data_IF_475315958397
#
_entry.id   IF_475315958397
#
_cell.length_a   1.000
_cell.length_b   1.000
_cell.length_c   1.000
_cell.angle_alpha   90.00
_cell.angle_beta   90.00
_cell.angle_gamma   90.00
#
_symmetry.space_group_name_H-M   'P 1'
#
loop_
_entity.id
_entity.type
_entity.pdbx_description
1 polymer ?
#
# COMPACT_ATOMS: atom_id res chain seq x y z
N UNK A 1 22.05 60.12 -30.51
CA UNK A 1 21.12 58.79 -30.85
C UNK A 1 22.34 57.90 -30.03
N UNK A 2 21.92 57.64 -28.64
CA UNK A 2 22.09 56.29 -28.18
C UNK A 2 21.78 56.51 -26.95
N UNK A 3 20.43 54.88 -26.83
CA UNK A 3 19.68 54.97 -25.66
C UNK A 3 20.13 53.88 -25.33
N UNK A 4 20.02 53.99 -23.75
CA UNK A 4 20.69 52.69 -22.54
C UNK A 4 19.61 51.69 -22.58
N UNK A 5 19.94 50.48 -22.59
CA UNK A 5 19.39 49.16 -22.29
C UNK A 5 19.29 48.95 -21.34
N UNK A 6 17.47 49.10 -21.06
CA UNK A 6 17.38 48.17 -19.70
C UNK A 6 16.43 47.12 -19.78
N UNK A 7 17.46 45.61 -19.36
CA UNK A 7 16.92 44.52 -19.16
C UNK A 7 18.04 44.52 -17.66
N UNK A 8 17.34 43.98 -16.50
CA UNK A 8 17.93 42.78 -15.43
C UNK A 8 17.24 43.44 -13.81
N UNK A 9 15.79 42.99 -14.11
CA UNK A 9 15.30 42.94 -12.66
C UNK A 9 13.82 42.08 -12.02
N UNK A 10 13.65 41.09 -13.57
CA UNK A 10 12.42 40.32 -13.61
C UNK A 10 12.85 39.00 -12.46
N UNK A 11 14.37 38.34 -12.58
CA UNK A 11 14.47 36.92 -11.84
C UNK A 11 14.28 37.02 -10.08
N UNK A 12 14.84 38.10 -9.63
CA UNK A 12 14.71 38.01 -8.39
C UNK A 12 13.17 37.91 -7.81
N UNK A 13 12.04 38.54 -8.57
CA UNK A 13 11.14 38.51 -7.34
C UNK A 13 10.01 37.43 -7.72
N UNK A 14 10.26 36.37 -8.65
CA UNK A 14 9.56 34.99 -8.69
C UNK A 14 10.69 34.22 -7.29
N UNK A 15 11.36 34.01 -7.12
CA UNK A 15 12.38 33.49 -6.46
C UNK A 15 12.01 33.56 -4.86
N UNK A 16 11.52 35.19 -4.62
CA UNK A 16 11.47 35.71 -2.92
C UNK A 16 9.56 35.23 -2.85
N UNK A 17 8.83 35.33 -3.83
CA UNK A 17 7.69 34.64 -4.06
C UNK A 17 7.03 33.60 -3.88
N UNK A 18 7.77 32.34 -4.31
CA UNK A 18 8.03 30.96 -4.18
C UNK A 18 8.42 30.61 -3.04
N UNK A 19 9.57 31.14 -2.55
CA UNK A 19 9.90 30.91 -1.40
C UNK A 19 9.21 30.71 -0.14
N UNK A 20 7.96 31.58 -0.21
CA UNK A 20 6.94 32.05 0.79
C UNK A 20 5.82 30.95 0.39
N UNK A 21 5.60 30.12 -0.23
CA UNK A 21 4.37 29.34 -1.12
C UNK A 21 4.62 27.97 -0.43
N UNK A 22 6.16 27.39 -0.64
CA UNK A 22 6.81 26.15 -0.16
C UNK A 22 6.86 26.46 1.44
N UNK A 23 6.91 27.86 2.15
CA UNK A 23 7.25 27.48 3.38
C UNK A 23 5.91 27.36 4.34
N UNK A 24 4.88 27.36 4.03
CA UNK A 24 3.67 27.30 4.38
C UNK A 24 3.05 25.77 5.16
N UNK A 25 4.11 25.08 4.74
CA UNK A 25 3.55 23.11 4.71
C UNK A 25 4.59 22.48 5.66
N UNK A 26 5.43 23.38 5.93
CA UNK A 26 6.44 22.83 7.01
C UNK A 26 6.01 22.98 8.54
N UNK A 27 5.85 22.25 9.05
CA UNK A 27 5.21 22.39 10.73
C UNK A 27 6.00 22.06 11.70
N UNK A 28 7.19 21.21 11.60
CA UNK A 28 7.58 20.59 12.59
C UNK A 28 8.91 21.85 12.50
N UNK A 29 9.57 22.84 13.79
CA UNK A 29 10.58 23.69 13.77
C UNK A 29 12.12 23.42 13.65
N UNK A 30 12.25 21.88 13.63
CA UNK A 30 13.20 21.51 13.51
C UNK A 30 13.33 21.67 11.59
N UNK A 31 12.57 20.75 11.19
CA UNK A 31 12.16 20.95 9.32
C UNK A 31 12.43 21.87 9.13
N UNK A 32 11.77 23.37 9.71
CA UNK A 32 11.91 24.71 9.03
C UNK A 32 13.49 24.96 9.23
N UNK A 33 14.56 25.01 10.54
CA UNK A 33 15.35 25.03 10.66
C UNK A 33 16.88 24.25 9.41
N UNK A 34 16.24 23.07 9.15
CA UNK A 34 17.12 22.80 8.16
C UNK A 34 16.79 23.20 6.85
N UNK A 35 15.59 23.26 6.59
CA UNK A 35 14.96 23.63 5.54
C UNK A 35 15.62 25.34 4.79
N UNK A 36 16.07 26.09 5.69
CA UNK A 36 16.61 27.49 5.51
C UNK A 36 18.22 27.49 5.34
N UNK A 37 18.64 26.25 5.67
CA UNK A 37 20.22 26.05 5.36
C UNK A 37 20.31 25.32 3.63
N UNK A 38 19.19 24.93 2.60
CA UNK A 38 18.88 24.35 1.76
C UNK A 38 18.33 25.17 0.93
N UNK A 39 18.59 25.37 -0.37
CA UNK A 39 18.69 25.53 -1.78
C UNK A 39 17.55 24.75 -2.32
N UNK A 40 15.93 25.54 -2.68
CA UNK A 40 15.27 24.20 -3.14
C UNK A 40 16.13 23.89 -4.70
N UNK A 41 15.70 22.48 -4.93
CA UNK A 41 15.78 22.39 -6.22
C UNK A 41 14.17 21.84 -7.22
N UNK A 42 14.57 23.28 -8.78
CA UNK A 42 13.20 22.51 -8.98
C UNK A 42 13.32 21.84 -10.53
N UNK A 43 14.91 20.97 -10.37
CA UNK A 43 14.72 20.13 -11.28
C UNK A 43 13.96 18.64 -11.19
N UNK A 44 13.76 17.95 -12.19
CA UNK A 44 13.04 16.77 -12.53
C UNK A 44 14.28 15.48 -12.80
N UNK A 45 15.57 16.33 -12.94
CA UNK A 45 16.54 15.12 -13.68
C UNK A 45 16.86 14.38 -12.62
N UNK A 46 16.76 12.75 -12.49
CA UNK A 46 17.04 11.95 -11.31
C UNK A 46 18.18 12.47 -10.79
N UNK A 47 19.88 12.58 -11.15
CA UNK A 47 20.61 12.41 -10.86
C UNK A 47 20.83 14.00 -10.00
N UNK A 48 19.93 15.27 -10.37
CA UNK A 48 20.34 16.30 -9.65
C UNK A 48 19.24 15.84 -8.24
N UNK A 49 18.02 14.99 -8.32
CA UNK A 49 17.47 14.98 -7.01
C UNK A 49 18.41 14.10 -6.07
N UNK A 50 18.95 13.10 -6.11
CA UNK A 50 19.70 12.23 -5.95
C UNK A 50 21.17 12.85 -5.05
N UNK A 51 21.68 13.79 -5.65
CA UNK A 51 22.49 14.64 -5.78
C UNK A 51 22.15 15.83 -4.19
N UNK A 52 20.75 16.77 -4.50
CA UNK A 52 20.51 17.14 -3.54
C UNK A 52 19.56 16.49 -2.50
N UNK A 53 19.43 15.59 -2.37
CA UNK A 53 18.71 14.56 -1.05
C UNK A 53 20.18 14.41 -0.28
N UNK A 54 21.59 14.05 -1.03
CA UNK A 54 22.63 13.47 -0.35
C UNK A 54 23.18 15.20 0.67
N UNK A 55 22.82 16.15 0.13
CA UNK A 55 22.97 17.44 0.77
C UNK A 55 22.31 17.86 1.56
N UNK A 56 20.64 17.26 1.88
CA UNK A 56 20.16 17.66 2.76
C UNK A 56 20.65 16.67 3.89
N UNK A 57 20.91 15.41 3.30
CA UNK A 57 21.68 14.38 4.76
C UNK A 57 22.63 15.15 5.45
N UNK A 58 23.85 15.72 4.33
CA UNK A 58 24.81 16.24 4.96
C UNK A 58 24.42 17.36 5.93
N UNK A 59 23.31 17.82 5.72
CA UNK A 59 22.83 19.16 6.83
C UNK A 59 22.48 18.68 7.78
N UNK A 60 21.96 17.37 7.47
CA UNK A 60 21.39 17.13 8.82
C UNK A 60 22.47 16.60 9.76
N UNK A 61 23.79 15.96 9.21
CA UNK A 61 24.76 15.11 10.18
C UNK A 61 25.34 16.36 10.68
N UNK A 62 25.53 17.79 9.97
CA UNK A 62 26.47 18.55 10.26
C UNK A 62 25.91 19.61 10.90
N UNK A 63 24.45 19.77 11.45
CA UNK A 63 23.91 20.99 12.54
C UNK A 63 23.59 20.10 13.50
N UNK A 64 24.24 21.40 14.60
CA UNK A 64 24.54 20.86 15.99
C UNK A 64 23.14 20.34 16.83
N UNK A 65 21.91 21.36 16.17
CA UNK A 65 20.81 20.66 16.71
C UNK A 65 20.31 19.25 16.51
N UNK A 66 20.08 18.89 15.14
CA UNK A 66 20.12 17.56 14.43
C UNK A 66 21.33 16.42 15.19
N UNK A 67 22.53 16.66 15.08
CA UNK A 67 23.56 16.08 16.00
C UNK A 67 22.68 15.52 17.29
N UNK A 68 22.55 16.68 17.70
CA UNK A 68 21.92 16.46 19.29
C UNK A 68 21.04 15.39 19.12
N UNK A 69 20.03 16.03 18.66
CA UNK A 69 18.50 15.03 18.64
C UNK A 69 18.87 13.44 17.67
N UNK A 70 19.52 13.52 16.90
CA UNK A 70 20.58 12.22 16.77
C UNK A 70 21.52 11.56 17.44
N UNK A 71 21.80 11.59 18.58
CA UNK A 71 22.31 11.22 19.43
C UNK A 71 21.26 10.69 20.42
N UNK A 72 20.53 11.74 20.96
CA UNK A 72 19.34 11.34 22.27
C UNK A 72 17.98 11.01 21.57
N UNK A 73 17.60 11.37 21.19
CA UNK A 73 15.90 10.18 20.07
C UNK A 73 15.51 10.78 18.95
N UNK A 74 16.71 10.49 18.08
CA UNK A 74 16.78 10.64 16.76
C UNK A 74 15.88 11.28 16.17
N UNK A 75 15.41 11.59 15.22
CA UNK A 75 14.89 12.22 13.84
C UNK A 75 14.03 11.78 13.48
N UNK A 76 12.72 11.86 14.23
CA UNK A 76 11.45 11.43 13.09
C UNK A 76 11.26 11.31 11.60
N UNK A 77 10.72 10.18 11.18
CA UNK A 77 10.88 10.20 9.47
C UNK A 77 9.88 11.40 8.73
N UNK A 78 9.02 11.28 9.42
CA UNK A 78 7.81 12.35 9.14
C UNK A 78 9.00 14.11 9.17
N UNK A 79 9.49 14.20 9.57
CA UNK A 79 10.23 15.76 9.88
C UNK A 79 11.24 15.53 8.56
N UNK A 80 11.82 14.26 8.36
CA UNK A 80 13.04 14.17 7.03
C UNK A 80 11.96 14.41 5.72
N UNK A 81 11.06 13.83 6.17
CA UNK A 81 9.91 13.66 4.46
C UNK A 81 9.46 15.54 4.63
N UNK A 82 9.60 15.93 5.39
CA UNK A 82 9.23 17.53 5.34
C UNK A 82 10.24 18.43 4.58
N UNK A 83 11.22 18.32 5.11
CA UNK A 83 12.49 18.90 4.59
C UNK A 83 12.72 18.07 3.35
N UNK A 84 12.76 17.11 2.29
CA UNK A 84 12.76 16.78 1.13
C UNK A 84 11.45 17.47 0.40
N UNK A 85 10.40 17.04 0.66
CA UNK A 85 9.31 18.06 -0.18
C UNK A 85 9.34 19.41 -0.04
N UNK A 86 10.19 20.26 0.67
CA UNK A 86 10.47 21.45 0.64
C UNK A 86 11.65 21.41 -0.23
N UNK A 87 13.08 21.22 -0.01
CA UNK A 87 13.88 20.88 -0.63
C UNK A 87 13.76 20.83 -2.21
N UNK A 88 13.05 19.48 -2.72
CA UNK A 88 12.82 19.39 -3.89
C UNK A 88 11.29 19.19 -4.64
N UNK A 89 11.47 20.43 -5.71
CA UNK A 89 9.74 20.34 -6.21
C UNK A 89 9.16 18.86 -6.40
N UNK A 90 8.54 18.93 -6.22
CA UNK A 90 7.43 17.71 -6.45
C UNK A 90 7.93 15.94 -6.41
N UNK A 91 8.81 16.34 -5.18
CA UNK A 91 9.80 15.14 -4.54
C UNK A 91 8.82 13.74 -4.41
N UNK A 92 9.30 12.90 -5.33
CA UNK A 92 8.54 11.19 -5.26
C UNK A 92 9.42 10.22 -5.52
N UNK A 93 9.80 9.43 -4.97
CA UNK A 93 10.63 8.28 -4.35
C UNK A 93 10.16 7.44 -5.59
N UNK A 94 9.26 7.32 -5.75
CA UNK A 94 8.90 6.22 -7.02
C UNK A 94 9.25 6.62 -8.43
N UNK A 95 9.11 7.61 -8.28
CA UNK A 95 10.10 8.38 -9.73
C UNK A 95 11.26 7.99 -9.86
N UNK A 96 12.27 7.64 -8.48
CA UNK A 96 13.74 7.21 -8.51
C UNK A 96 13.89 6.10 -8.42
N UNK A 97 12.89 5.48 -8.28
CA UNK A 97 12.59 3.78 -8.23
C UNK A 97 12.79 3.25 -6.81
N UNK A 98 12.52 3.71 -5.80
CA UNK A 98 11.94 2.95 -4.28
C UNK A 98 10.46 2.92 -4.05
N UNK A 99 9.82 2.16 -3.38
CA UNK A 99 9.21 1.52 -3.08
C UNK A 99 8.53 2.29 -1.66
N UNK A 100 9.52 2.30 -0.64
CA UNK A 100 9.37 2.98 0.51
C UNK A 100 10.65 3.79 1.00
N UNK A 101 10.21 4.96 1.72
CA UNK A 101 10.72 6.08 1.91
C UNK A 101 11.97 5.81 2.71
N UNK A 102 11.81 4.22 3.09
CA UNK A 102 12.98 4.23 4.26
C UNK A 102 14.41 3.64 3.54
N UNK A 103 13.90 2.77 2.86
CA UNK A 103 15.06 2.50 1.27
C UNK A 103 15.39 3.54 0.40
N UNK A 104 14.86 4.26 -0.09
CA UNK A 104 15.81 5.43 -0.38
C UNK A 104 16.26 5.94 0.71
N UNK A 105 15.96 6.49 1.72
CA UNK A 105 16.85 7.02 2.85
C UNK A 105 18.17 6.51 3.03
N UNK A 106 17.89 5.11 3.63
CA UNK A 106 19.36 4.11 3.72
C UNK A 106 19.96 4.26 2.07
N UNK A 107 19.84 4.34 1.08
CA UNK A 107 20.88 4.22 0.05
C UNK A 107 21.04 5.84 0.09
N UNK A 108 20.47 7.25 -0.06
CA UNK A 108 21.07 8.47 0.13
C UNK A 108 22.12 8.58 1.43
N UNK A 109 21.59 7.97 2.65
CA UNK A 109 22.52 7.82 3.53
C UNK A 109 23.96 6.68 3.53
N UNK A 110 24.01 5.96 2.11
CA UNK A 110 24.85 5.14 1.97
C UNK A 110 26.35 5.86 2.03
N UNK A 111 27.47 5.20 3.48
CA UNK A 111 28.53 5.85 3.59
C UNK A 111 28.57 7.12 4.60
N UNK A 112 27.47 7.23 5.08
CA UNK A 112 27.12 8.02 6.06
C UNK A 112 27.04 6.87 7.72
N UNK A 113 27.35 8.02 9.11
CA UNK A 113 26.98 7.05 10.32
C UNK A 113 25.39 6.85 11.04
N UNK A 114 24.60 7.49 10.02
CA UNK A 114 23.62 7.06 10.02
C UNK A 114 22.70 5.83 9.57
N UNK A 115 21.81 5.47 10.67
CA UNK A 115 20.69 4.96 10.71
C UNK A 115 19.23 4.59 10.70
N UNK A 116 18.76 4.14 9.92
CA UNK A 116 17.15 4.21 10.18
C UNK A 116 16.44 2.98 11.47
N UNK A 117 16.03 3.54 12.30
CA UNK A 117 15.44 2.11 12.83
C UNK A 117 14.25 2.55 13.54
N UNK A 118 13.44 1.54 13.84
CA UNK A 118 12.00 1.13 14.38
C UNK A 118 11.47 1.21 15.85
N UNK A 119 11.05 2.30 15.97
CA UNK A 119 10.61 2.19 17.97
C UNK A 119 10.00 1.23 18.26
N UNK A 120 9.75 1.45 19.34
CA UNK A 120 8.74 -0.06 19.65
C UNK A 120 7.06 0.80 19.69
N UNK A 121 6.69 2.01 19.49
CA UNK A 121 5.61 2.43 19.18
C UNK A 121 5.42 2.70 17.58
N UNK A 122 6.38 1.87 16.73
CA UNK A 122 6.05 1.80 15.55
C UNK A 122 6.44 2.90 14.92
N UNK A 123 7.12 3.73 15.57
CA UNK A 123 7.71 5.18 14.93
C UNK A 123 8.96 5.18 14.25
N UNK A 124 9.25 5.27 12.95
CA UNK A 124 10.44 5.57 12.60
C UNK A 124 11.38 6.48 12.68
N UNK A 125 12.25 6.39 12.79
CA UNK A 125 13.72 7.27 13.25
C UNK A 125 15.09 6.93 12.72
N UNK A 126 15.41 8.12 12.26
CA UNK A 126 17.31 8.20 11.78
C UNK A 126 17.85 8.56 13.47
N UNK A 127 18.85 7.82 13.38
CA UNK A 127 19.84 8.13 14.42
C UNK A 127 21.13 7.64 13.91
N UNK A 128 22.57 8.41 14.93
CA UNK A 128 23.66 7.64 14.65
C UNK A 128 23.55 6.08 15.08
N UNK A 129 24.11 5.65 14.11
CA UNK A 129 24.47 4.08 14.31
C UNK A 129 24.99 4.14 16.33
N UNK A 130 26.70 4.60 16.56
CA UNK A 130 26.78 4.40 17.77
C UNK A 130 26.18 4.77 18.72
N UNK A 131 24.33 5.75 18.60
CA UNK A 131 23.24 6.06 19.52
C UNK A 131 23.18 5.33 20.69
N UNK A 132 23.03 4.78 21.68
CA UNK A 132 22.18 4.12 22.79
C UNK A 132 21.03 3.61 22.64
N UNK A 133 20.29 4.29 21.73
CA UNK A 133 19.14 3.54 21.02
C UNK A 133 19.40 2.71 19.76
N UNK A 134 20.23 2.77 18.90
CA UNK A 134 20.59 1.43 18.58
C UNK A 134 20.64 0.14 19.05
N UNK A 135 21.68 0.29 20.71
CA UNK A 135 21.67 -0.89 20.97
C UNK A 135 20.30 -1.24 22.05
N UNK A 136 19.33 -0.75 21.89
CA UNK A 136 18.10 -1.06 22.23
C UNK A 136 17.16 -1.31 21.51
N UNK A 137 17.48 -1.42 19.88
CA UNK A 137 17.10 -1.83 18.78
C UNK A 137 17.99 -2.64 17.84
N UNK A 138 17.67 -3.86 18.67
CA UNK A 138 18.17 -5.15 18.16
C UNK A 138 19.49 -5.31 16.95
N UNK A 139 20.67 -5.36 17.21
CA UNK A 139 21.64 -5.48 16.85
C UNK A 139 21.66 -6.36 14.99
N UNK A 140 21.68 -4.84 14.24
CA UNK A 140 21.74 -5.32 12.69
C UNK A 140 23.16 -5.81 12.19
N UNK A 141 23.11 -6.97 12.12
CA UNK A 141 24.12 -7.98 10.95
C UNK A 141 23.46 -9.62 11.34
N UNK A 142 22.89 -9.89 9.70
CA UNK A 142 22.99 -11.32 8.99
C UNK A 142 22.41 -12.23 9.88
N UNK A 143 21.99 -12.43 11.08
CA UNK A 143 21.40 -12.92 11.98
C UNK A 143 19.71 -12.70 11.86
N UNK A 144 19.60 -11.14 11.46
CA UNK A 144 18.45 -9.90 12.54
C UNK A 144 17.39 -9.98 10.90
N UNK A 145 16.79 -11.07 10.01
CA UNK A 145 16.03 -11.42 9.17
C UNK A 145 14.59 -11.82 10.12
N UNK A 146 14.92 -12.34 11.63
CA UNK A 146 14.12 -12.86 12.08
C UNK A 146 13.33 -11.45 12.99
N UNK A 147 13.97 -10.83 13.33
CA UNK A 147 13.72 -10.10 14.19
C UNK A 147 12.74 -8.57 13.30
N UNK A 148 13.39 -8.21 12.42
CA UNK A 148 12.76 -7.59 11.53
C UNK A 148 10.90 -7.97 11.20
N UNK A 149 10.81 -9.20 10.69
CA UNK A 149 9.64 -9.30 10.60
C UNK A 149 8.88 -9.61 11.91
N UNK A 150 9.17 -8.86 13.05
CA UNK A 150 8.67 -9.82 14.36
C UNK A 150 8.48 -11.38 14.66
N UNK A 151 9.47 -11.97 14.35
CA UNK A 151 8.86 -13.48 14.67
C UNK A 151 8.82 -13.85 15.86
N UNK A 152 7.58 -14.00 16.48
CA UNK A 152 7.39 -14.42 17.59
C UNK A 152 6.73 -15.37 18.00
N UNK A 153 6.82 -16.57 17.48
CA UNK A 153 6.47 -17.69 17.28
C UNK A 153 8.07 -18.52 17.33
N UNK A 154 8.16 -19.41 18.63
CA UNK A 154 9.15 -20.60 18.13
C UNK A 154 9.35 -21.46 17.28
N UNK A 155 8.11 -21.85 16.73
CA UNK A 155 8.25 -22.50 15.69
C UNK A 155 8.11 -22.48 14.38
N UNK A 156 8.08 -20.92 13.73
CA UNK A 156 8.11 -20.26 13.17
C UNK A 156 9.92 -19.87 12.55
N UNK A 157 10.68 -19.64 13.81
CA UNK A 157 11.51 -19.80 14.14
C UNK A 157 12.71 -21.14 13.89
N UNK A 158 12.04 -21.80 14.42
CA UNK A 158 12.51 -23.57 13.43
C UNK A 158 12.75 -22.83 12.36
N UNK A 159 11.58 -23.14 11.44
CA UNK A 159 11.46 -23.10 10.25
C UNK A 159 12.40 -22.55 9.21
N UNK A 160 12.34 -20.99 10.26
CA UNK A 160 13.30 -20.34 9.28
C UNK A 160 14.99 -20.47 9.18
N UNK A 161 15.30 -21.25 10.10
CA UNK A 161 16.72 -22.35 10.23
C UNK A 161 16.39 -22.87 9.08
N UNK A 162 15.27 -23.13 8.48
CA UNK A 162 16.00 -24.91 7.72
C UNK A 162 15.21 -24.79 6.46
N UNK A 163 14.61 -23.78 6.06
CA UNK A 163 14.03 -23.28 4.86
C UNK A 163 14.62 -21.60 4.49
N UNK A 164 14.85 -21.60 3.34
CA UNK A 164 15.51 -20.23 2.81
C UNK A 164 14.01 -19.80 2.41
N UNK A 165 14.28 -18.08 2.52
CA UNK A 165 12.97 -17.29 2.26
C UNK A 165 13.02 -17.33 0.31
N UNK A 166 11.95 -17.09 -0.19
CA UNK A 166 11.78 -17.01 -1.35
C UNK A 166 11.66 -15.33 -1.65
N UNK A 167 11.98 -15.11 -2.71
CA UNK A 167 12.08 -13.17 -2.93
C UNK A 167 11.55 -13.44 -4.75
N UNK A 168 11.13 -14.17 -5.18
CA UNK A 168 10.12 -14.12 -6.59
C UNK A 168 8.85 -13.44 -6.28
N UNK A 169 8.58 -13.01 -7.90
CA UNK A 169 7.26 -12.56 -7.72
C UNK A 169 6.54 -13.20 -9.03
N UNK A 170 6.96 -14.51 -9.65
CA UNK A 170 6.49 -15.89 -9.55
C UNK A 170 5.27 -16.53 -8.85
N UNK A 171 4.14 -16.34 -9.80
CA UNK A 171 2.77 -16.88 -8.49
C UNK A 171 2.95 -18.69 -9.11
N UNK A 172 3.59 -19.30 -9.48
CA UNK A 172 3.99 -20.72 -9.69
C UNK A 172 4.97 -21.07 -8.44
N UNK A 173 5.90 -20.43 -8.11
CA UNK A 173 6.90 -20.63 -7.69
C UNK A 173 6.53 -20.05 -5.95
N UNK A 174 5.95 -18.85 -6.18
CA UNK A 174 5.29 -18.73 -4.68
C UNK A 174 4.08 -19.92 -4.01
N UNK A 175 3.54 -20.12 -4.88
CA UNK A 175 2.38 -21.53 -4.74
C UNK A 175 3.63 -22.62 -4.64
N UNK A 176 4.64 -22.76 -5.40
CA UNK A 176 5.06 -24.31 -4.78
C UNK A 176 5.89 -24.26 -3.55
N UNK A 177 6.60 -22.90 -3.09
CA UNK A 177 7.37 -22.33 -1.87
C UNK A 177 6.24 -22.30 -1.06
N UNK A 178 4.82 -22.01 -0.85
CA UNK A 178 3.40 -21.76 0.06
C UNK A 178 3.44 -23.30 0.36
N UNK A 179 3.56 -24.78 -0.53
CA UNK A 179 2.97 -26.10 -0.34
C UNK A 179 4.63 -26.31 0.44
N UNK A 180 6.13 -26.02 0.23
CA UNK A 180 7.01 -26.65 0.90
C UNK A 180 6.79 -25.94 2.31
N UNK A 181 6.34 -24.62 2.69
CA UNK A 181 6.40 -24.02 4.03
C UNK A 181 5.11 -25.12 4.83
N UNK A 182 3.73 -25.36 4.13
CA UNK A 182 3.11 -26.64 4.99
C UNK A 182 3.52 -27.55 4.82
N UNK A 183 4.44 -28.47 4.09
CA UNK A 183 5.16 -29.84 3.99
C UNK A 183 6.41 -29.50 5.27
N UNK A 184 6.85 -28.68 5.79
CA UNK A 184 8.02 -28.38 6.92
C UNK A 184 6.99 -28.94 8.08
N UNK A 185 6.16 -28.70 8.35
CA UNK A 185 5.57 -28.80 9.42
C UNK A 185 5.41 -30.43 10.30
N UNK A 186 5.06 -31.11 9.05
CA UNK A 186 5.36 -32.25 9.00
C UNK A 186 6.46 -32.89 9.27
N UNK A 187 7.80 -32.46 8.57
CA UNK A 187 8.95 -32.62 9.21
C UNK A 187 9.64 -31.94 10.23
N UNK A 188 9.79 -31.10 11.20
CA UNK A 188 9.38 -31.05 12.02
C UNK A 188 8.86 -31.28 13.42
N UNK A 189 9.60 -32.11 14.24
CA UNK A 189 8.92 -33.38 15.17
C UNK A 189 8.08 -32.66 16.36
N UNK A 190 8.51 -31.38 16.33
CA UNK A 190 7.47 -30.69 17.59
C UNK A 190 6.26 -29.95 16.80
N UNK A 191 6.39 -29.94 15.50
CA UNK A 191 5.30 -28.86 15.14
C UNK A 191 4.67 -30.58 14.60
N UNK A 192 4.71 -31.80 14.31
CA UNK A 192 4.34 -32.89 13.82
C UNK A 192 3.28 -33.31 15.71
N UNK A 193 4.23 -33.21 16.45
CA UNK A 193 3.39 -33.69 17.77
C UNK A 193 2.11 -32.46 18.34
N UNK A 194 2.34 -30.75 17.57
CA UNK A 194 1.65 -30.07 17.70
C UNK A 194 0.40 -30.31 16.88
N UNK A 195 0.31 -31.12 15.66
CA UNK A 195 -0.66 -30.98 14.63
C UNK A 195 -1.31 -32.30 15.00
N UNK A 196 -1.18 -33.38 15.68
CA UNK A 196 -2.01 -34.57 16.05
C UNK A 196 -2.27 -34.23 17.03
N UNK A 197 -2.31 -33.47 17.98
CA UNK A 197 -2.38 -33.03 18.92
C UNK A 197 -3.67 -32.05 19.15
N UNK A 198 -3.55 -30.91 18.41
CA UNK A 198 -4.68 -29.57 18.59
C UNK A 198 -4.49 -28.61 16.94
N UNK A 199 -4.03 -28.97 16.09
CA UNK A 199 -3.41 -28.77 14.85
C UNK A 199 -2.44 -27.19 15.38
N UNK A 200 -1.94 -26.65 13.96
CA UNK A 200 -1.30 -25.27 14.00
C UNK A 200 -2.68 -24.27 13.52
N UNK A 201 -2.07 -23.30 14.84
CA UNK A 201 -3.40 -22.30 14.35
C UNK A 201 -2.80 -21.52 13.45
N UNK A 202 -3.86 -20.76 12.47
CA UNK A 202 -3.41 -20.16 11.59
C UNK A 202 -2.60 -18.40 11.93
N UNK A 203 -2.81 -18.42 12.61
CA UNK A 203 -1.31 -17.02 13.19
C UNK A 203 0.25 -17.65 12.63
N UNK A 204 0.35 -18.41 13.43
CA UNK A 204 1.52 -19.44 13.24
C UNK A 204 1.76 -19.57 11.56
N UNK A 205 0.63 -20.08 11.37
CA UNK A 205 0.53 -20.50 9.68
C UNK A 205 1.10 -19.26 8.70
N UNK A 206 -0.01 -18.09 9.39
CA UNK A 206 0.44 -16.59 8.59
C UNK A 206 1.60 -15.77 8.96
N UNK A 207 2.17 -15.97 10.29
CA UNK A 207 4.04 -15.63 10.13
C UNK A 207 4.92 -16.84 9.54
N UNK A 208 4.74 -17.93 9.03
CA UNK A 208 5.71 -18.64 8.99
C UNK A 208 5.53 -18.17 7.00
N UNK A 209 4.19 -18.00 6.31
CA UNK A 209 4.04 -17.59 5.02
C UNK A 209 4.66 -15.94 4.88
N UNK A 210 4.62 -15.33 5.75
CA UNK A 210 4.97 -13.60 6.00
C UNK A 210 6.59 -13.71 6.43
N UNK A 211 7.31 -14.66 6.52
CA UNK A 211 8.62 -15.16 6.46
C UNK A 211 9.29 -15.97 5.03
N UNK A 212 8.43 -17.03 5.14
CA UNK A 212 9.25 -17.39 4.34
C UNK A 212 8.73 -16.95 2.53
N UNK A 213 8.06 -15.80 2.45
CA UNK A 213 7.74 -15.53 1.08
C UNK A 213 8.27 -13.68 1.38
N UNK A 214 8.69 -12.68 0.19
CA UNK A 214 8.28 -11.66 1.05
C UNK A 214 7.56 -11.08 0.22
N UNK A 215 7.32 -10.19 0.66
CA UNK A 215 5.87 -9.50 0.57
C UNK A 215 4.36 -10.49 0.34
N UNK A 216 4.65 -11.24 0.59
CA UNK A 216 3.30 -12.39 0.71
C UNK A 216 2.28 -11.32 0.50
N UNK A 217 0.95 -11.41 0.02
CA UNK A 217 -0.27 -11.19 0.03
C UNK A 217 -1.16 -12.40 -0.56
N UNK A 218 -1.61 -13.11 -0.08
CA UNK A 218 -2.84 -13.85 -0.78
C UNK A 218 -3.77 -13.60 -1.89
N UNK A 219 -3.88 -12.00 -1.87
CA UNK A 219 -5.08 -11.83 -2.41
C UNK A 219 -4.29 -10.84 -3.74
N UNK A 220 -2.68 -10.98 -3.87
CA UNK A 220 -1.72 -11.10 -5.53
C UNK A 220 -1.62 -12.76 -5.95
N UNK A 221 -2.47 -13.51 -5.06
CA UNK A 221 -2.92 -14.66 -5.83
C UNK A 221 -3.98 -15.24 -6.18
N UNK A 222 -4.54 -14.43 -6.05
CA UNK A 222 -6.02 -14.17 -6.56
C UNK A 222 -7.06 -14.92 -5.28
N UNK A 223 -6.44 -15.17 -4.26
CA UNK A 223 -7.21 -15.50 -3.14
C UNK A 223 -7.87 -14.06 -2.33
N UNK A 224 -9.34 -13.94 -2.12
CA UNK A 224 -9.69 -12.67 -1.26
C UNK A 224 -9.14 -12.93 0.25
N UNK A 225 -8.99 -13.64 0.52
CA UNK A 225 -8.99 -14.55 1.87
C UNK A 225 -7.61 -15.84 2.23
N UNK A 226 -6.72 -15.19 3.22
CA UNK A 226 -5.33 -16.66 3.36
C UNK A 226 -6.28 -17.71 3.57
N UNK A 227 -7.28 -18.19 4.40
CA UNK A 227 -7.55 -19.34 4.50
C UNK A 227 -7.82 -19.95 3.75
N UNK A 228 -8.76 -19.39 2.04
CA UNK A 228 -8.76 -19.80 1.08
C UNK A 228 -8.10 -20.60 0.26
N UNK A 229 -6.67 -19.72 0.26
CA UNK A 229 -5.48 -20.16 -0.28
C UNK A 229 -4.67 -20.98 0.55
N UNK A 230 -5.23 -21.64 1.50
CA UNK A 230 -4.80 -22.76 2.41
C UNK A 230 -5.29 -23.56 2.08
N UNK A 231 -6.61 -23.52 1.89
CA UNK A 231 -7.77 -24.76 1.49
C UNK A 231 -7.42 -25.45 0.09
N UNK A 232 -6.49 -23.88 -0.78
CA UNK A 232 -6.42 -24.41 -1.93
C UNK A 232 -4.67 -25.39 -2.46
N UNK A 233 -3.59 -24.77 -1.47
CA UNK A 233 -2.65 -25.26 -1.17
C UNK A 233 -2.46 -26.75 -0.60
N UNK A 234 -3.67 -26.65 0.34
CA UNK A 234 -3.54 -28.08 1.00
C UNK A 234 -4.33 -28.93 0.47
N UNK A 235 -5.13 -28.35 -1.01
CA UNK A 235 -5.91 -29.33 -1.51
C UNK A 235 -5.63 -30.53 -2.17
N UNK A 236 -6.06 -31.94 -1.73
CA UNK A 236 -5.60 -33.61 -2.19
C UNK A 236 -4.31 -33.46 -1.23
N UNK A 237 -3.74 -32.92 -0.38
CA UNK A 237 -2.65 -33.35 0.24
C UNK A 237 -3.34 -34.32 1.47
N UNK A 238 -2.62 -34.66 2.67
CA UNK A 238 -2.68 -35.42 3.94
C UNK A 238 -2.94 -33.90 4.95
N UNK A 239 -2.89 -32.36 5.06
CA UNK A 239 -3.20 -31.20 5.38
C UNK A 239 -4.53 -31.15 5.01
N UNK A 240 -5.18 -30.33 5.58
CA UNK A 240 -6.41 -29.75 5.78
C UNK A 240 -6.86 -28.76 6.77
N UNK A 241 -7.58 -27.32 6.04
CA UNK A 241 -8.30 -26.41 6.95
C UNK A 241 -9.49 -27.21 8.12
N UNK A 242 -8.97 -26.88 8.86
CA UNK A 242 -10.46 -27.26 10.15
C UNK A 242 -10.57 -25.98 11.14
N UNK A 243 -11.84 -26.17 11.17
CA UNK A 243 -12.64 -24.94 11.84
C UNK A 243 -13.20 -25.84 13.74
N UNK A 244 -13.10 -25.17 14.88
CA UNK A 244 -13.42 -25.63 15.88
C UNK A 244 -14.71 -25.05 16.23
N UNK A 245 -15.27 -25.20 17.21
CA UNK A 245 -16.74 -24.75 17.72
C UNK A 245 -16.36 -23.02 18.20
N UNK A 246 -14.71 -23.11 18.34
CA UNK A 246 -14.80 -21.33 18.32
C UNK A 246 -14.39 -20.69 18.27
N UNK A 247 -15.16 -20.92 16.12
CA UNK A 247 -14.36 -20.35 15.34
C UNK A 247 -13.05 -20.24 15.23
N UNK A 248 -12.16 -20.73 15.23
CA UNK A 248 -10.57 -20.85 15.45
C UNK A 248 -10.38 -21.64 14.73
N UNK A 249 -9.60 -21.49 13.41
CA UNK A 249 -8.66 -22.40 12.43
C UNK A 249 -7.41 -22.85 12.50
N UNK A 250 -7.74 -23.71 12.47
CA UNK A 250 -5.88 -24.50 12.20
C UNK A 250 -5.78 -25.79 10.79
N UNK A 251 -4.74 -25.86 10.75
CA UNK A 251 -3.88 -26.76 9.96
C UNK A 251 -4.15 -28.01 10.16
N UNK A 252 -4.74 -29.11 10.47
CA UNK A 252 -4.80 -30.36 10.48
C UNK A 252 -4.27 -31.54 10.12
N UNK A 253 -4.14 -32.44 10.24
CA UNK A 253 -4.30 -33.76 9.49
C UNK A 253 -5.95 -34.16 9.16
N UNK A 254 -5.73 -34.37 7.88
CA UNK A 254 -7.25 -34.71 7.16
C UNK A 254 -7.96 -36.51 7.50
N UNK A 255 -7.26 -36.99 8.50
CA UNK A 255 -7.88 -37.94 9.20
C UNK A 255 -7.51 -37.74 10.69
N UNK A 256 -7.51 -36.94 11.17
CA UNK A 256 -7.67 -36.40 12.97
C UNK A 256 -8.80 -36.67 13.35
N UNK A 257 -8.40 -37.85 14.39
CA UNK A 257 -9.55 -37.51 15.50
C UNK A 257 -9.78 -36.99 16.25
N UNK A 258 -9.45 -36.05 16.31
CA UNK A 258 -9.79 -34.02 16.82
C UNK A 258 -11.77 -34.27 17.11
N UNK A 259 -11.76 -34.39 18.34
CA UNK A 259 -13.39 -34.42 18.40
C UNK A 259 -13.37 -32.76 18.49
N UNK A 260 -14.80 -32.42 17.42
CA UNK A 260 -15.25 -31.16 17.55
C UNK A 260 -14.79 -29.92 16.42
N UNK A 261 -13.81 -30.97 15.62
CA UNK A 261 -13.56 -29.76 14.50
C UNK A 261 -14.23 -29.85 13.45
N UNK A 262 -14.65 -28.71 12.36
CA UNK A 262 -15.16 -28.88 11.06
C UNK A 262 -14.28 -28.87 9.98
N UNK A 263 -14.27 -29.71 9.14
CA UNK A 263 -12.85 -30.03 8.07
C UNK A 263 -13.62 -28.86 7.02
N UNK A 264 -13.19 -27.95 6.40
CA UNK A 264 -13.34 -26.83 5.57
C UNK A 264 -13.26 -28.03 3.99
N UNK A 265 -13.78 -27.29 3.18
CA UNK A 265 -13.82 -28.02 2.02
C UNK A 265 -12.28 -28.00 1.17
N UNK A 266 -11.92 -28.52 0.23
CA UNK A 266 -10.91 -28.20 -0.28
C UNK A 266 -11.11 -27.36 -1.45
N UNK A 267 -10.61 -26.11 -2.17
CA UNK A 267 -10.51 -25.16 -3.31
C UNK A 267 -9.89 -25.55 -4.37
N UNK A 268 -10.24 -25.54 -5.58
CA UNK A 268 -10.03 -25.73 -6.89
C UNK A 268 -9.21 -24.43 -7.82
N UNK A 269 -8.71 -24.74 -9.01
CA UNK A 269 -8.50 -23.53 -9.51
C UNK A 269 -10.11 -22.55 -10.18
N UNK A 270 -10.79 -23.37 -10.00
CA UNK A 270 -12.38 -23.03 -10.70
C UNK A 270 -12.43 -21.82 -9.34
N UNK A 271 -12.49 -21.60 -7.93
CA UNK A 271 -12.57 -20.96 -6.50
C UNK A 271 -11.98 -19.60 -7.09
N UNK A 272 -10.79 -19.57 -8.23
CA UNK A 272 -9.71 -18.39 -8.49
C UNK A 272 -10.69 -17.53 -9.03
N UNK A 273 -11.56 -17.74 -10.15
CA UNK A 273 -12.06 -17.34 -10.60
C UNK A 273 -13.64 -17.48 -10.38
N UNK A 274 -13.89 -16.73 -9.22
CA UNK A 274 -14.95 -16.11 -8.22
C UNK A 274 -15.62 -14.67 -8.60
N UNK A 275 -16.80 -14.30 -8.98
CA UNK A 275 -17.30 -12.82 -8.56
C UNK A 275 -16.46 -11.91 -7.62
N UNK A 276 -16.46 -12.83 -6.24
CA UNK A 276 -15.62 -12.22 -5.29
C UNK A 276 -14.63 -12.14 -5.23
N UNK A 277 -13.90 -13.33 -5.78
CA UNK A 277 -12.34 -12.59 -5.73
C UNK A 277 -12.07 -11.77 -6.83
N UNK A 278 -12.92 -11.45 -7.86
CA UNK A 278 -12.61 -10.41 -9.04
C UNK A 278 -12.61 -9.22 -8.41
N UNK A 279 -13.91 -8.98 -7.13
CA UNK A 279 -14.12 -7.73 -6.44
C UNK A 279 -12.95 -7.75 -5.71
N UNK A 280 -12.24 -8.56 -4.54
CA UNK A 280 -11.61 -8.24 -4.07
C UNK A 280 -10.58 -7.57 -4.72
N UNK A 281 -10.18 -8.42 -6.10
CA UNK A 281 -8.79 -7.74 -6.43
C UNK A 281 -8.82 -6.43 -7.27
N UNK A 282 -10.17 -5.95 -7.85
CA UNK A 282 -10.56 -4.70 -8.02
C UNK A 282 -10.21 -3.93 -7.08
N UNK A 283 -10.61 -4.16 -5.57
CA UNK A 283 -10.78 -3.23 -4.79
C UNK A 283 -9.25 -3.03 -3.58
N UNK A 284 -8.00 -3.86 -4.74
CA UNK A 284 -6.81 -2.82 -4.17
C UNK A 284 -5.56 -3.04 -5.32
N UNK A 285 -5.18 -2.09 -4.99
CA UNK A 285 -4.12 -1.09 -5.76
C UNK A 285 -4.73 -0.61 -6.44
N UNK A 286 -4.03 0.28 -7.54
CA UNK A 286 -4.75 1.77 -7.66
C UNK A 286 -4.68 1.00 -9.52
N UNK A 287 -5.94 1.56 -10.31
CA UNK A 287 -6.99 2.50 -9.34
C UNK A 287 -7.88 1.00 -8.65
N UNK A 288 -8.32 1.66 -7.46
CA UNK A 288 -9.35 1.48 -6.52
C UNK A 288 -10.54 1.14 -7.24
N UNK A 289 -11.39 -0.17 -7.55
CA UNK A 289 -12.70 -0.25 -8.20
C UNK A 289 -13.29 -1.33 -7.62
N UNK A 290 -14.49 -0.61 -7.27
CA UNK A 290 -15.45 -1.13 -6.25
C UNK A 290 -16.66 -1.89 -7.85
N UNK A 291 -17.40 -2.70 -7.11
CA UNK A 291 -18.28 -3.58 -8.14
C UNK A 291 -19.62 -2.47 -7.23
N UNK A 292 -20.35 -2.17 -8.61
CA UNK A 292 -21.54 -1.78 -8.82
C UNK A 292 -22.06 -2.18 -9.52
N UNK A 293 -23.21 -2.87 -9.77
CA UNK A 293 -24.45 -3.41 -10.81
C UNK A 293 -24.14 -2.14 -11.85
N UNK A 294 -24.63 -2.94 -13.32
CA UNK A 294 -24.78 -2.55 -14.10
C UNK A 294 -25.97 -0.80 -14.01
N UNK A 295 -27.38 -1.54 -13.73
CA UNK A 295 -28.29 -0.61 -13.67
C UNK A 295 -27.82 0.66 -12.61
N UNK A 296 -27.41 0.22 -10.92
CA UNK A 296 -27.39 1.07 -10.14
C UNK A 296 -26.11 2.35 -10.65
N UNK A 297 -25.06 1.42 -11.29
CA UNK A 297 -24.00 2.42 -11.75
C UNK A 297 -24.46 3.54 -12.62
N UNK A 298 -25.24 3.32 -13.99
CA UNK A 298 -25.84 3.86 -15.19
C UNK A 298 -26.47 4.59 -14.59
N UNK A 299 -27.75 4.35 -13.37
CA UNK A 299 -28.59 5.39 -12.93
C UNK A 299 -28.33 6.65 -11.95
N UNK A 300 -26.83 6.16 -11.22
CA UNK A 300 -26.34 7.17 -10.56
C UNK A 300 -25.29 7.90 -10.95
N UNK A 301 -24.84 7.15 -11.92
CA UNK A 301 -24.08 8.13 -13.01
C UNK A 301 -24.70 9.42 -13.83
N UNK A 302 -26.08 8.63 -13.87
CA UNK A 302 -27.56 9.58 -14.76
C UNK A 302 -27.26 10.63 -13.87
N UNK A 303 -27.91 11.16 -12.80
CA UNK A 303 -28.27 12.02 -11.90
C UNK A 303 -27.01 12.77 -11.30
N UNK A 304 -25.93 12.08 -11.51
CA UNK A 304 -24.45 12.93 -10.98
C UNK A 304 -24.41 13.60 -12.10
N UNK A 305 -24.15 13.33 -13.56
CA UNK A 305 -24.22 13.92 -15.07
C UNK A 305 -25.18 14.96 -15.17
N UNK A 306 -26.41 14.99 -14.78
CA UNK A 306 -27.18 15.79 -14.94
C UNK A 306 -27.50 17.06 -13.35
N UNK A 307 -26.56 16.54 -12.40
CA UNK A 307 -26.27 18.07 -11.13
C UNK A 307 -25.15 18.80 -11.68
N UNK A 308 -24.89 18.87 -12.97
CA UNK A 308 -24.03 20.09 -13.38
C UNK A 308 -24.28 21.18 -12.66
N UNK A 309 -24.95 21.77 -12.68
CA UNK A 309 -25.46 23.30 -11.74
C UNK A 309 -25.09 23.78 -10.71
N UNK A 310 -24.59 22.80 -10.09
CA UNK A 310 -24.38 23.17 -8.52
C UNK A 310 -23.05 22.30 -7.65
N UNK A 311 -22.66 22.71 -6.45
CA UNK A 311 -21.14 22.22 -6.07
C UNK A 311 -21.40 20.70 -5.66
N UNK A 312 -20.06 20.25 -5.70
CA UNK A 312 -20.07 18.76 -6.01
C UNK A 312 -19.44 18.21 -5.23
N UNK A 313 -19.85 18.71 -4.07
CA UNK A 313 -19.11 17.86 -2.80
C UNK A 313 -20.03 16.87 -2.41
N UNK A 314 -19.10 15.99 -1.64
CA UNK A 314 -20.39 14.44 -1.37
C UNK A 314 -21.86 14.94 -0.81
N UNK A 315 -21.37 15.95 0.29
CA UNK A 315 -22.73 16.32 0.68
C UNK A 315 -23.77 16.70 0.51
N UNK A 316 -23.58 17.50 -1.27
CA UNK A 316 -24.31 17.84 -1.56
C UNK A 316 -24.99 17.37 -2.49
N UNK A 317 -24.06 16.12 -3.17
CA UNK A 317 -24.55 15.35 -4.23
C UNK A 317 -25.59 14.17 -2.91
N UNK A 318 -25.28 14.13 -1.86
CA UNK A 318 -26.13 13.48 -1.03
C UNK A 318 -27.49 13.89 -0.52
N UNK A 319 -27.55 15.20 -0.37
CA UNK A 319 -28.86 16.17 -0.51
C UNK A 319 -29.80 15.88 -1.13
N UNK A 320 -29.33 16.06 -2.74
CA UNK A 320 -29.88 15.92 -4.06
C UNK A 320 -30.22 14.42 -4.18
N UNK A 321 -29.60 13.23 -3.99
CA UNK A 321 -30.18 11.99 -3.96
C UNK A 321 -31.40 11.93 -2.98
N UNK A 322 -31.29 11.96 -1.85
CA UNK A 322 -32.21 12.33 -0.72
C UNK A 322 -33.76 13.40 -1.14
N UNK A 323 -33.14 14.43 -2.34
CA UNK A 323 -34.35 15.45 -2.88
C UNK A 323 -35.41 14.55 -3.93
N UNK A 324 -34.64 14.21 -4.68
CA UNK A 324 -35.09 12.93 -6.02
C UNK A 324 -35.34 12.28 -5.45
N UNK A 325 -35.75 11.96 -3.79
CA UNK A 325 -36.13 10.56 -3.66
C UNK A 325 -35.68 9.37 -3.48
N UNK A 326 -34.34 9.05 -3.91
CA UNK A 326 -33.56 8.18 -4.00
C UNK A 326 -33.02 7.18 -3.36
N UNK A 327 -33.49 6.30 -2.81
CA UNK A 327 -32.93 5.41 -2.16
C UNK A 327 -31.79 4.52 -2.42
N UNK A 328 -30.66 4.78 -2.42
CA UNK A 328 -29.64 3.63 -2.86
C UNK A 328 -29.21 3.90 -1.50
N UNK A 329 -28.63 3.02 -1.36
CA UNK A 329 -27.44 2.46 -0.04
C UNK A 329 -26.24 3.36 -0.04
N UNK A 330 -25.87 3.99 1.40
CA UNK A 330 -25.08 4.80 0.85
C UNK A 330 -23.58 4.16 0.73
N UNK A 331 -23.59 2.88 0.88
CA UNK A 331 -21.94 1.93 0.22
C UNK A 331 -22.40 1.91 -1.05
N UNK A 332 -23.53 2.03 -2.04
CA UNK A 332 -23.59 1.66 -3.59
C UNK A 332 -22.75 3.57 -3.97
N UNK A 333 -23.80 4.67 -3.34
CA UNK A 333 -23.50 5.76 -3.40
C UNK A 333 -21.71 5.88 -3.80
N UNK A 334 -21.35 5.59 -2.38
CA UNK A 334 -19.93 5.72 -1.82
C UNK A 334 -19.10 5.16 -3.00
N UNK A 335 -19.14 3.74 -3.43
CA UNK A 335 -18.75 2.90 -4.43
C UNK A 335 -18.84 4.04 -5.75
N UNK A 336 -19.94 4.18 -6.47
CA UNK A 336 -19.85 4.59 -7.61
C UNK A 336 -18.98 5.89 -7.57
N UNK A 337 -19.26 7.03 -6.49
CA UNK A 337 -18.45 7.94 -6.54
C UNK A 337 -16.66 7.62 -6.29
N UNK A 338 -16.24 6.60 -5.76
CA UNK A 338 -14.87 6.36 -5.68
C UNK A 338 -14.62 5.66 -7.25
N UNK A 339 -14.93 5.12 -7.46
CA UNK A 339 -14.87 4.47 -9.37
C UNK A 339 -14.80 5.76 -10.29
N UNK A 340 -15.83 6.86 -10.45
CA UNK A 340 -15.47 8.08 -10.84
C UNK A 340 -14.04 8.31 -10.42
N UNK A 341 -13.82 8.74 -9.39
CA UNK A 341 -12.13 9.25 -9.20
C UNK A 341 -11.60 8.62 -9.18
N UNK A 342 -11.26 7.20 -9.10
CA UNK A 342 -10.08 5.93 -9.22
C UNK A 342 -9.76 5.96 -10.89
N UNK A 343 -10.68 6.44 -11.74
CA UNK A 343 -10.78 6.43 -13.38
C UNK A 343 -10.61 7.82 -13.82
N UNK A 344 -10.49 9.15 -12.90
CA UNK A 344 -10.32 10.06 -13.38
C UNK A 344 -11.42 11.07 -14.11
N UNK A 345 -12.35 10.57 -13.63
CA UNK A 345 -13.99 10.78 -14.48
C UNK A 345 -14.04 12.17 -13.85
N UNK A 346 -14.14 12.43 -12.70
CA UNK A 346 -13.86 12.64 -11.43
C UNK A 346 -12.61 13.48 -11.30
N UNK A 347 -12.50 14.58 -11.28
CA UNK A 347 -11.48 16.01 -11.27
C UNK A 347 -11.59 16.63 -9.93
N UNK A 348 -10.89 16.52 -8.96
CA UNK A 348 -10.63 17.96 -7.91
C UNK A 348 -10.37 19.22 -8.78
N UNK A 349 -10.80 20.03 -8.89
CA UNK A 349 -10.74 21.53 -9.10
C UNK A 349 -9.24 21.90 -8.67
N UNK A 350 -8.32 22.34 -9.57
CA UNK A 350 -7.39 22.72 -8.29
C UNK A 350 -7.81 23.93 -7.65
N UNK A 351 -6.90 23.89 -6.46
CA UNK A 351 -6.52 24.97 -5.48
C UNK A 351 -7.35 24.83 -4.39
N UNK A 352 -8.28 23.53 -3.71
CA UNK A 352 -8.92 23.84 -2.75
C UNK A 352 -8.57 24.81 -1.69
N UNK A 353 -9.38 25.40 -0.86
CA UNK A 353 -8.45 26.50 0.62
C UNK A 353 -9.27 25.67 1.30
N UNK A 354 -9.76 24.74 1.55
CA UNK A 354 -10.07 23.51 2.29
C UNK A 354 -10.26 22.15 1.91
N UNK A 355 -9.96 20.96 2.61
CA UNK A 355 -10.38 19.65 2.47
C UNK A 355 -12.14 19.59 1.81
N UNK A 356 -12.76 20.51 2.87
CA UNK A 356 -14.34 20.77 2.47
C UNK A 356 -15.22 20.99 1.19
N UNK A 357 -13.88 21.68 0.83
CA UNK A 357 -13.77 22.77 -0.18
C UNK A 357 -13.24 21.87 -1.69
N UNK A 358 -13.16 20.83 -1.87
CA UNK A 358 -13.29 19.89 -2.68
C UNK A 358 -14.66 19.97 -3.82
N UNK A 359 -14.32 20.87 -4.79
CA UNK A 359 -15.29 20.39 -6.01
C UNK A 359 -14.88 19.35 -6.82
N UNK A 360 -15.62 18.41 -6.82
CA UNK A 360 -15.53 17.76 -8.01
C UNK A 360 -15.87 18.16 -9.51
N UNK A 361 -15.21 17.69 -10.54
CA UNK A 361 -15.63 18.37 -12.09
C UNK A 361 -15.81 17.04 -13.17
N UNK A 362 -16.75 17.16 -13.66
CA UNK A 362 -16.32 15.41 -14.51
C UNK A 362 -15.32 16.42 -15.42
N UNK A 363 -14.60 15.40 -16.08
CA UNK A 363 -13.30 15.70 -17.09
C UNK A 363 -14.49 15.88 -18.38
N UNK A 364 -14.29 16.81 -19.05
CA UNK A 364 -14.62 17.11 -20.28
C UNK A 364 -14.50 16.00 -21.24
N UNK A 365 -13.80 15.02 -21.32
CA UNK A 365 -13.62 13.76 -22.47
C UNK A 365 -14.82 13.57 -22.61
N UNK A 366 -15.50 13.24 -21.37
CA UNK A 366 -16.67 12.25 -21.18
C UNK A 366 -18.27 13.50 -21.31
N UNK A 367 -19.03 12.71 -22.77
CA UNK A 367 -20.17 14.03 -23.00
C UNK A 367 -21.34 13.00 -22.42
N UNK A 368 -21.56 12.19 -22.21
CA UNK A 368 -22.27 11.10 -22.10
C UNK A 368 -22.67 9.71 -21.02
N UNK A 369 -23.69 9.77 -20.56
CA UNK A 369 -23.22 8.79 -19.76
C UNK A 369 -22.87 7.37 -19.78
N UNK A 370 -23.13 6.84 -21.15
CA UNK A 370 -23.05 5.37 -21.82
C UNK A 370 -21.29 5.11 -22.21
N UNK A 371 -20.44 6.03 -22.68
CA UNK A 371 -19.07 6.43 -22.65
C UNK A 371 -18.51 5.89 -20.86
N UNK A 372 -18.84 7.10 -19.88
CA UNK A 372 -18.48 7.23 -18.76
C UNK A 372 -18.77 5.78 -18.42
N UNK A 373 -20.09 4.78 -17.89
CA UNK A 373 -20.12 3.13 -17.97
C UNK A 373 -19.28 2.29 -18.42
N UNK A 374 -19.31 2.63 -19.81
CA UNK A 374 -17.95 1.99 -20.41
C UNK A 374 -16.83 2.23 -20.12
N UNK A 375 -16.44 3.33 -19.47
CA UNK A 375 -14.71 3.24 -18.98
C UNK A 375 -14.48 2.27 -17.94
N UNK A 376 -15.77 2.80 -16.97
CA UNK A 376 -15.24 2.11 -15.79
C UNK A 376 -15.00 1.10 -15.88
N UNK A 377 -15.85 0.12 -16.78
CA UNK A 377 -15.86 -1.59 -16.93
C UNK A 377 -14.74 -1.75 -17.86
N UNK A 378 -14.53 -0.98 -18.47
CA UNK A 378 -13.12 -1.39 -19.23
C UNK A 378 -12.29 -1.45 -18.34
N UNK A 379 -11.85 -0.80 -17.40
CA UNK A 379 -10.88 0.01 -16.54
C UNK A 379 -11.30 -1.35 -15.47
N UNK A 380 -12.14 -2.17 -14.99
CA UNK A 380 -12.14 -2.93 -14.37
C UNK A 380 -11.66 -4.56 -15.19
N UNK A 381 -12.24 -4.61 -16.47
CA UNK A 381 -11.75 -5.37 -17.19
C UNK A 381 -10.13 -5.64 -17.56
N UNK A 382 -9.93 -4.38 -17.48
CA UNK A 382 -8.30 -4.05 -17.59
C UNK A 382 -7.40 -4.33 -16.98
N UNK A 383 -7.73 -4.02 -15.39
CA UNK A 383 -7.53 -4.34 -14.40
C UNK A 383 -7.38 -5.82 -14.33
N UNK A 384 -8.11 -6.50 -14.44
CA UNK A 384 -8.33 -8.08 -14.21
C UNK A 384 -7.71 -8.90 -15.53
N UNK A 385 -7.54 -8.17 -16.24
CA UNK A 385 -6.96 -8.74 -17.70
C UNK A 385 -5.18 -8.42 -17.02
N UNK A 386 -4.48 -8.07 -16.72
CA UNK A 386 -3.49 -7.43 -16.17
C UNK A 386 -3.17 -8.36 -15.03
N UNK A 387 -4.17 -8.68 -14.38
CA UNK A 387 -3.96 -9.58 -13.03
C UNK A 387 -3.87 -11.43 -13.59
N UNK A 388 -4.83 -11.71 -14.35
CA UNK A 388 -4.91 -12.54 -14.65
C UNK A 388 -4.36 -13.54 -16.22
N UNK A 389 -4.05 -12.28 -16.42
CA UNK A 389 -2.97 -12.52 -18.03
C UNK A 389 -4.09 -13.45 -19.04
N UNK A 390 -3.39 -14.59 -19.48
CA UNK A 390 -4.26 -15.74 -20.39
C UNK A 390 -5.46 -16.60 -19.65
N UNK A 391 -5.23 -16.20 -18.07
CA UNK A 391 -6.01 -17.29 -17.31
C UNK A 391 -7.46 -16.69 -17.56
N UNK A 392 -7.83 -14.95 -17.85
CA UNK A 392 -8.65 -14.58 -17.53
C UNK A 392 -10.09 -14.82 -17.64
N UNK A 393 -11.15 -15.00 -17.31
CA UNK A 393 -12.37 -15.83 -17.42
C UNK A 393 -13.97 -14.53 -17.65
N UNK A 394 -13.99 -14.42 -19.01
CA UNK A 394 -15.06 -13.58 -19.52
C UNK A 394 -16.23 -13.27 -18.83
N UNK A 395 -16.85 -14.47 -18.95
CA UNK A 395 -18.34 -15.27 -18.37
C UNK A 395 -18.53 -15.03 -16.85
N UNK A 396 -17.01 -14.79 -16.11
CA UNK A 396 -17.25 -14.08 -14.78
C UNK A 396 -17.16 -13.28 -14.58
N UNK A 397 -16.67 -12.26 -15.41
CA UNK A 397 -16.73 -10.77 -15.32
C UNK A 397 -18.09 -10.31 -15.52
N UNK A 398 -18.33 -10.68 -16.78
CA UNK A 398 -19.91 -10.34 -17.10
C UNK A 398 -21.02 -10.76 -16.15
N UNK A 399 -20.97 -12.09 -15.19
CA UNK A 399 -21.85 -12.14 -13.81
C UNK A 399 -21.15 -11.40 -12.84
N UNK A 400 -20.39 -10.47 -12.79
CA UNK A 400 -19.80 -9.99 -11.80
C UNK A 400 -20.49 -8.36 -12.07
N UNK A 401 -20.39 -7.96 -13.37
CA UNK A 401 -20.52 -6.87 -13.24
C UNK A 401 -22.70 -6.44 -13.42
N UNK A 402 -23.23 -7.58 -13.52
CA UNK A 402 -24.85 -7.80 -13.92
C UNK A 402 -25.36 -8.64 -12.50
N UNK A 403 -24.56 -8.96 -11.38
CA UNK A 403 -25.26 -8.80 -9.98
C UNK A 403 -26.36 -8.03 -9.56
#
# INVERSE_FOLDING_TARGET
>A
MEEPNYEQTTNNKNMFERKIYNKLDITHPLAVKISDKISCLESNDKNQIIQQSKKIIDVIISDNECIKQLNTNGINMGVVREVFKYAIKDFNIAFLGFSKFVDFLNHIAEGTNLVTILMSNNEMKIVFNDNSLTRNVLLKNSGDLLSNLKITNQTVKRMANDLERLSSEDNNEIIEHSKNIIFWFEHDAESRKIIQKQGIGLSVVKEAFKYGIENFDPLLLGFGRFIEFLQYITANTKFVISRSVNNTSAITYRNSSLSNLEILPDLDDSYIHSPDNYSAILSVNEPILRVVNNFEQHNLISIIFQFQESPKNRESLCAYLDKENIQYEMKIVNACISNLLSTKILQEQEDPATLSDINLEINPNFTDVNSIVEHIFNCMHQKLLDFFDDDFQEDVFEKLINL
#
